data_IF_283972281762
#
_entry.id   IF_283972281762
#
_cell.length_a   1.000
_cell.length_b   1.000
_cell.length_c   1.000
_cell.angle_alpha   90.00
_cell.angle_beta   90.00
_cell.angle_gamma   90.00
#
_symmetry.space_group_name_H-M   'P 1'
#
loop_
_entity.id
_entity.type
_entity.pdbx_description
1 polymer ?
#
# COMPACT_ATOMS: atom_id res chain seq x y z
N UNK A 1 24.13 -22.61 6.86
CA UNK A 1 24.49 -23.92 6.34
C UNK A 1 23.72 -24.52 4.55
N UNK A 2 24.42 -24.85 3.50
CA UNK A 2 23.80 -25.28 2.32
C UNK A 2 22.81 -25.50 2.13
N UNK A 3 21.81 -25.55 1.64
CA UNK A 3 20.55 -26.72 1.00
C UNK A 3 21.34 -27.99 0.86
N UNK A 4 21.33 -28.82 1.46
CA UNK A 4 21.50 -30.29 1.15
C UNK A 4 21.50 -31.58 2.27
N UNK A 5 22.26 -32.81 2.22
CA UNK A 5 22.23 -33.69 2.80
C UNK A 5 23.58 -33.74 3.56
N UNK A 6 23.67 -34.02 4.88
CA UNK A 6 25.28 -34.00 5.81
C UNK A 6 24.85 -35.19 6.24
N UNK A 7 26.19 -36.17 6.44
CA UNK A 7 26.15 -37.19 7.12
C UNK A 7 27.09 -36.61 8.06
N UNK A 8 26.30 -36.78 9.67
CA UNK A 8 26.84 -36.67 10.78
C UNK A 8 27.44 -37.55 11.38
N UNK A 9 27.10 -38.85 10.98
CA UNK A 9 27.94 -39.60 11.43
C UNK A 9 28.35 -40.82 10.25
N UNK A 10 29.16 -41.40 10.18
CA UNK A 10 29.11 -42.29 9.38
C UNK A 10 30.14 -43.74 9.90
N UNK A 11 28.99 -44.93 10.21
CA UNK A 11 29.50 -45.86 11.26
C UNK A 11 29.69 -47.14 9.97
N UNK A 12 29.70 -46.82 8.71
CA UNK A 12 30.03 -47.77 7.92
C UNK A 12 31.15 -48.17 7.51
N UNK A 13 32.24 -47.59 8.03
CA UNK A 13 33.98 -47.78 8.04
C UNK A 13 33.91 -49.24 9.38
N UNK A 14 32.88 -49.63 9.85
CA UNK A 14 33.58 -50.68 10.82
C UNK A 14 32.48 -51.88 10.90
N UNK A 15 32.39 -51.82 9.18
CA UNK A 15 30.95 -52.98 8.87
C UNK A 15 29.42 -52.97 9.46
N UNK A 16 29.26 -52.12 10.18
CA UNK A 16 28.14 -51.73 11.22
C UNK A 16 27.24 -51.78 10.50
N UNK A 17 25.95 -52.46 10.47
CA UNK A 17 24.32 -52.02 9.70
C UNK A 17 23.50 -51.61 10.74
N UNK A 18 23.91 -51.26 12.18
CA UNK A 18 23.15 -51.11 13.00
C UNK A 18 21.93 -49.64 12.92
N UNK A 19 20.57 -49.89 13.06
CA UNK A 19 19.90 -48.06 13.21
C UNK A 19 20.63 -47.52 14.36
N UNK A 20 20.89 -45.97 14.24
CA UNK A 20 21.47 -45.46 14.91
C UNK A 20 20.50 -44.56 15.67
N UNK A 21 20.48 -44.80 17.04
CA UNK A 21 19.44 -44.19 17.49
C UNK A 21 19.67 -43.04 19.37
N UNK A 22 18.58 -42.79 19.67
CA UNK A 22 18.95 -41.71 21.00
C UNK A 22 19.49 -40.46 20.61
N UNK A 23 19.10 -40.44 19.17
CA UNK A 23 19.42 -38.41 18.89
C UNK A 23 17.99 -38.12 18.61
N UNK A 24 17.96 -36.22 19.01
CA UNK A 24 16.89 -35.63 18.66
C UNK A 24 17.63 -34.39 18.19
N UNK A 25 17.10 -33.94 17.51
CA UNK A 25 17.57 -32.20 16.99
C UNK A 25 16.79 -31.90 18.17
N UNK A 26 17.94 -30.88 18.91
CA UNK A 26 17.64 -29.28 19.51
C UNK A 26 16.79 -28.77 19.02
N UNK A 27 16.56 -27.70 19.58
CA UNK A 27 16.08 -26.22 18.71
C UNK A 27 17.60 -25.45 17.92
N UNK A 28 17.17 -25.75 16.64
CA UNK A 28 18.35 -25.17 15.29
C UNK A 28 17.42 -23.93 14.99
N UNK A 29 18.56 -22.95 15.13
CA UNK A 29 18.07 -21.65 14.32
C UNK A 29 18.65 -21.45 13.29
N UNK A 30 17.72 -20.99 11.98
CA UNK A 30 17.58 -20.55 10.82
C UNK A 30 16.38 -21.02 10.54
N UNK A 31 15.81 -20.96 9.60
CA UNK A 31 14.31 -20.71 9.11
C UNK A 31 14.24 -22.24 8.32
N UNK A 32 14.78 -22.94 7.97
CA UNK A 32 15.19 -24.12 6.91
C UNK A 32 14.16 -25.34 7.81
N UNK A 33 13.48 -26.49 6.82
CA UNK A 33 13.97 -27.76 7.58
C UNK A 33 13.99 -28.34 7.93
N UNK A 34 14.45 -29.18 8.95
CA UNK A 34 15.28 -30.01 9.61
C UNK A 34 15.00 -31.51 9.00
N UNK A 35 15.43 -32.58 8.65
CA UNK A 35 15.00 -34.05 8.88
C UNK A 35 16.37 -34.81 9.76
N UNK A 36 16.30 -35.48 10.56
CA UNK A 36 17.41 -36.64 10.44
C UNK A 36 16.61 -37.88 9.90
N UNK A 37 17.80 -38.52 9.25
CA UNK A 37 17.45 -39.66 8.52
C UNK A 37 18.27 -40.58 9.23
N UNK A 38 17.87 -42.11 10.12
CA UNK A 38 18.58 -42.99 10.65
C UNK A 38 18.37 -43.99 10.21
N UNK A 39 16.93 -44.60 9.05
CA UNK A 39 16.37 -45.44 8.64
C UNK A 39 17.33 -46.46 8.36
N UNK A 40 18.21 -46.56 8.00
CA UNK A 40 19.33 -47.59 7.39
C UNK A 40 20.63 -47.52 7.17
N UNK A 41 21.94 -47.94 7.50
CA UNK A 41 23.31 -48.18 7.14
C UNK A 41 23.79 -47.41 7.49
N UNK A 42 23.89 -47.42 8.94
CA UNK A 42 25.08 -47.07 9.85
C UNK A 42 25.39 -45.54 9.70
N UNK A 43 23.89 -44.93 9.12
CA UNK A 43 24.53 -43.23 8.95
C UNK A 43 23.85 -42.62 9.44
N UNK A 44 23.99 -41.45 10.42
CA UNK A 44 23.37 -40.10 10.60
C UNK A 44 23.06 -39.22 9.32
N UNK A 45 21.71 -38.88 9.12
CA UNK A 45 22.33 -37.94 8.02
C UNK A 45 21.30 -36.83 8.32
N UNK A 46 21.79 -35.82 8.55
CA UNK A 46 20.95 -34.27 8.38
C UNK A 46 20.74 -33.53 7.04
N UNK A 47 19.11 -33.96 6.62
CA UNK A 47 18.93 -33.28 5.51
C UNK A 47 18.12 -31.81 6.14
N UNK A 48 19.34 -30.74 5.73
CA UNK A 48 18.26 -29.37 5.63
C UNK A 48 17.41 -29.26 4.54
N UNK A 49 16.65 -29.23 4.14
CA UNK A 49 15.63 -28.59 3.28
C UNK A 49 15.55 -27.24 3.17
N UNK A 50 14.88 -26.87 2.30
CA UNK A 50 14.36 -25.20 1.87
C UNK A 50 13.60 -24.35 3.32
N UNK A 51 14.22 -22.95 3.19
CA UNK A 51 13.52 -22.29 3.71
C UNK A 51 12.09 -22.10 3.68
N UNK A 52 11.42 -22.18 4.98
CA UNK A 52 10.17 -22.98 5.21
C UNK A 52 9.42 -21.77 4.51
N UNK A 53 8.27 -22.13 3.64
CA UNK A 53 7.25 -21.94 3.05
C UNK A 53 6.49 -20.44 3.97
N UNK A 54 6.65 -19.48 4.51
CA UNK A 54 6.04 -18.86 4.94
C UNK A 54 6.34 -17.62 4.94
N UNK A 55 5.45 -16.31 5.54
CA UNK A 55 5.96 -15.20 5.63
C UNK A 55 6.96 -14.72 6.42
N UNK A 56 8.14 -14.03 6.03
CA UNK A 56 8.61 -12.88 7.00
C UNK A 56 8.46 -12.30 7.84
N UNK A 57 8.34 -12.57 9.50
CA UNK A 57 8.11 -11.32 10.34
C UNK A 57 9.21 -10.80 10.86
N UNK A 58 9.04 -8.98 10.55
CA UNK A 58 10.08 -8.07 11.50
C UNK A 58 9.88 -8.15 12.93
N UNK A 59 11.17 -8.78 13.20
CA UNK A 59 11.26 -8.77 14.92
C UNK A 59 11.59 -7.43 15.90
N UNK A 60 12.34 -6.53 15.07
CA UNK A 60 13.08 -5.56 15.74
C UNK A 60 14.00 -5.88 16.37
N UNK A 61 14.53 -7.28 16.70
CA UNK A 61 15.45 -7.86 17.88
C UNK A 61 16.73 -7.36 18.07
N UNK A 62 16.89 -6.58 16.75
CA UNK A 62 18.51 -6.13 16.62
C UNK A 62 18.57 -4.59 16.17
N UNK A 63 18.92 -3.78 17.53
CA UNK A 63 19.35 -2.19 17.59
C UNK A 63 19.49 -1.92 16.11
N UNK A 64 19.76 -2.57 14.94
CA UNK A 64 19.95 -2.14 13.57
C UNK A 64 18.78 -1.77 12.99
N UNK A 65 18.61 -0.74 12.28
CA UNK A 65 17.46 -0.34 11.71
C UNK A 65 17.31 -0.68 10.49
N UNK A 66 17.65 -2.22 9.70
CA UNK A 66 18.68 -2.47 8.53
C UNK A 66 17.78 -3.61 8.04
N UNK A 67 17.28 -3.65 6.60
CA UNK A 67 16.76 -5.33 6.27
C UNK A 67 17.86 -6.23 6.04
N UNK A 68 19.09 -5.83 5.77
CA UNK A 68 20.51 -6.71 5.26
C UNK A 68 20.62 -7.68 6.27
N UNK A 69 21.37 -8.53 5.43
CA UNK A 69 22.01 -9.75 6.64
C UNK A 69 22.91 -8.98 7.64
N UNK A 70 23.39 -9.57 8.62
CA UNK A 70 24.54 -8.83 9.62
C UNK A 70 25.17 -10.01 9.86
N UNK A 71 26.99 -10.05 9.69
CA UNK A 71 27.60 -11.34 10.42
C UNK A 71 28.12 -10.77 12.00
N UNK A 72 28.44 -11.39 12.68
CA UNK A 72 28.42 -11.47 14.02
C UNK A 72 29.79 -11.27 13.95
N UNK A 73 30.99 -11.57 15.57
CA UNK A 73 32.01 -11.93 15.30
C UNK A 73 32.62 -12.88 15.08
N UNK A 74 31.62 -13.90 15.59
CA UNK A 74 31.71 -15.35 14.87
C UNK A 74 31.45 -15.93 14.23
N UNK A 75 31.07 -14.84 12.93
CA UNK A 75 31.08 -15.47 11.76
C UNK A 75 29.26 -15.97 11.23
N UNK A 76 28.56 -15.85 12.02
CA UNK A 76 26.99 -15.81 12.27
C UNK A 76 26.00 -15.16 11.31
N UNK A 77 25.71 -15.98 10.67
CA UNK A 77 24.35 -14.31 9.81
C UNK A 77 22.97 -14.40 10.44
N UNK A 78 22.82 -12.93 10.50
CA UNK A 78 21.67 -12.60 11.60
C UNK A 78 21.05 -11.38 11.04
N UNK A 79 19.75 -11.38 11.39
CA UNK A 79 18.56 -10.62 11.05
C UNK A 79 18.17 -10.11 11.86
N UNK A 80 17.08 -9.27 11.15
CA UNK A 80 15.99 -8.70 11.96
C UNK A 80 14.43 -9.34 11.84
N UNK A 81 14.40 -10.62 10.64
CA UNK A 81 13.73 -11.34 10.28
C UNK A 81 13.41 -12.47 10.95
N UNK A 82 12.28 -13.16 10.91
CA UNK A 82 11.79 -14.25 11.37
C UNK A 82 11.26 -15.03 10.50
N UNK A 83 11.17 -16.30 10.53
CA UNK A 83 10.41 -17.36 9.59
C UNK A 83 8.82 -18.09 10.24
N UNK A 84 8.48 -17.35 11.74
CA UNK A 84 7.70 -17.43 12.82
C UNK A 84 7.16 -16.18 13.66
N UNK A 85 5.99 -16.00 13.71
CA UNK A 85 5.25 -15.10 14.71
C UNK A 85 5.96 -14.87 15.95
N UNK A 86 6.26 -16.10 16.38
CA UNK A 86 7.04 -16.33 18.01
C UNK A 86 8.59 -15.15 17.90
N UNK A 87 8.88 -14.25 18.77
CA UNK A 87 10.20 -13.66 19.37
C UNK A 87 10.46 -15.32 19.07
N UNK A 88 11.92 -14.64 18.58
CA UNK A 88 12.88 -15.48 18.74
C UNK A 88 13.76 -16.52 17.38
N UNK A 89 12.86 -16.96 16.90
CA UNK A 89 13.24 -17.29 15.41
C UNK A 89 13.91 -16.43 14.35
N UNK A 90 15.30 -16.41 14.54
CA UNK A 90 15.79 -15.65 13.59
C UNK A 90 16.13 -16.53 12.04
N UNK A 91 15.59 -15.64 11.10
CA UNK A 91 15.50 -16.54 9.65
C UNK A 91 17.17 -16.29 9.31
N UNK A 92 18.14 -15.79 9.86
CA UNK A 92 19.53 -15.81 9.34
C UNK A 92 19.65 -14.85 8.20
N UNK A 93 18.63 -14.74 7.34
CA UNK A 93 18.42 -14.48 5.86
C UNK A 93 17.58 -13.19 5.91
N UNK A 94 17.67 -12.50 4.78
CA UNK A 94 16.61 -11.67 4.49
C UNK A 94 15.55 -11.88 3.44
N UNK A 95 14.37 -11.11 3.45
CA UNK A 95 13.30 -12.11 2.99
C UNK A 95 13.56 -11.55 1.25
N UNK A 96 13.21 -13.07 0.29
CA UNK A 96 13.10 -12.99 -0.83
C UNK A 96 11.81 -12.63 -1.17
N UNK A 97 11.58 -13.36 -2.98
CA UNK A 97 9.88 -12.90 -3.74
C UNK A 97 8.57 -13.29 -2.47
N UNK A 98 8.33 -13.27 -1.29
CA UNK A 98 7.78 -13.77 -0.13
C UNK A 98 7.01 -12.51 0.34
N UNK A 99 5.81 -12.75 1.56
CA UNK A 99 5.24 -11.84 2.34
C UNK A 99 6.20 -11.61 3.44
N UNK A 100 5.81 -10.30 3.57
CA UNK A 100 6.47 -9.64 4.63
C UNK A 100 5.36 -9.10 5.53
N UNK A 101 5.99 -9.04 6.84
CA UNK A 101 4.81 -8.87 7.85
C UNK A 101 5.44 -7.72 9.00
N UNK A 102 4.70 -6.95 9.27
CA UNK A 102 5.50 -6.07 10.27
C UNK A 102 4.74 -6.58 11.40
N UNK A 103 4.71 -6.58 12.76
CA UNK A 103 4.01 -6.84 14.03
C UNK A 103 4.35 -6.37 14.77
N UNK A 104 3.87 -4.77 15.91
CA UNK A 104 4.58 -4.12 16.06
C UNK A 104 4.07 -3.29 17.87
N UNK A 105 4.26 -3.89 18.90
CA UNK A 105 3.82 -2.65 19.83
C UNK A 105 4.48 -1.32 19.98
N UNK A 106 5.64 -1.21 19.31
CA UNK A 106 5.98 0.07 19.34
C UNK A 106 6.47 0.59 17.98
N UNK A 107 7.11 1.99 17.71
CA UNK A 107 7.39 2.59 16.32
C UNK A 107 8.69 2.01 15.86
N UNK A 108 8.37 1.75 14.59
CA UNK A 108 9.94 1.19 13.83
C UNK A 108 10.28 2.07 12.67
N UNK A 109 11.59 2.34 12.82
CA UNK A 109 12.55 3.02 11.39
C UNK A 109 13.18 1.93 10.92
N UNK A 110 12.91 1.59 9.67
CA UNK A 110 14.04 0.63 9.15
C UNK A 110 14.29 1.23 7.62
N UNK A 111 15.36 1.26 7.33
CA UNK A 111 16.12 1.27 6.13
C UNK A 111 16.00 -0.22 5.00
N UNK A 112 15.76 0.52 3.61
CA UNK A 112 15.87 -0.92 2.73
C UNK A 112 17.65 -0.63 2.30
N UNK A 113 18.37 -1.11 2.69
CA UNK A 113 19.95 -1.18 2.05
C UNK A 113 20.46 -1.73 0.55
N UNK A 114 19.51 -2.28 0.19
CA UNK A 114 19.31 -2.88 -1.23
C UNK A 114 18.26 -2.86 -1.54
N UNK A 115 17.97 -3.26 -3.22
CA UNK A 115 16.45 -4.18 -3.63
C UNK A 115 16.10 -4.96 -3.19
N UNK A 116 14.56 -5.24 -2.84
CA UNK A 116 14.03 -6.11 -1.86
C UNK A 116 13.04 -6.62 -2.94
N UNK A 117 12.96 -7.64 -3.34
CA UNK A 117 11.16 -7.89 -4.00
C UNK A 117 10.39 -9.47 -3.39
N UNK A 118 9.40 -8.65 -3.03
CA UNK A 118 8.61 -9.47 -2.12
C UNK A 118 6.95 -9.82 -2.79
N UNK A 119 6.13 -10.29 -2.16
CA UNK A 119 5.26 -10.81 -3.01
C UNK A 119 3.75 -9.69 -2.50
N UNK A 120 4.44 -9.44 -0.75
CA UNK A 120 3.16 -8.75 -0.58
C UNK A 120 4.16 -8.09 0.61
N UNK A 121 3.02 -7.03 1.66
CA UNK A 121 3.62 -6.28 2.85
C UNK A 121 2.92 -6.11 3.63
N UNK A 122 2.66 -6.80 4.78
CA UNK A 122 1.79 -6.43 6.01
C UNK A 122 1.81 -5.63 6.92
N UNK A 123 1.66 -4.49 7.52
CA UNK A 123 1.39 -3.90 8.30
C UNK A 123 0.17 -4.70 9.47
N UNK A 124 0.61 -5.20 10.80
CA UNK A 124 -0.33 -6.06 11.69
C UNK A 124 -0.23 -5.30 13.50
N UNK A 125 -1.01 -5.26 13.99
CA UNK A 125 -1.32 -4.71 15.27
C UNK A 125 -0.75 -5.80 16.52
N UNK A 126 -0.87 -5.99 17.64
CA UNK A 126 -0.19 -6.30 18.64
C UNK A 126 -1.27 -7.66 18.68
N UNK A 127 -2.88 -7.32 17.78
CA UNK A 127 -3.90 -8.27 18.11
C UNK A 127 -4.45 -8.48 16.95
N UNK A 128 -4.12 -8.38 15.98
CA UNK A 128 -4.58 -8.43 14.23
C UNK A 128 -4.76 -9.63 14.20
N UNK A 129 -6.42 -9.95 13.36
CA UNK A 129 -6.22 -11.11 12.80
C UNK A 129 -6.49 -12.22 13.82
N UNK A 130 -7.14 -12.51 15.33
CA UNK A 130 -6.65 -13.52 16.21
C UNK A 130 -5.00 -14.21 16.49
N UNK A 131 -3.98 -13.91 15.94
CA UNK A 131 -2.75 -13.84 15.99
C UNK A 131 -2.14 -13.18 17.26
N UNK A 132 -2.40 -13.93 18.66
CA UNK A 132 -1.34 -13.44 19.54
C UNK A 132 0.16 -13.53 19.18
N UNK A 133 1.21 -12.81 19.31
CA UNK A 133 2.23 -12.30 19.45
C UNK A 133 3.29 -12.65 20.55
N UNK A 134 3.54 -13.47 20.99
CA UNK A 134 4.65 -13.86 21.99
C UNK A 134 5.59 -12.36 22.26
N UNK A 135 5.54 -11.17 23.18
CA UNK A 135 6.45 -10.31 23.18
C UNK A 135 5.88 -8.94 22.59
N UNK A 136 4.69 -9.12 21.84
CA UNK A 136 4.12 -7.79 21.54
C UNK A 136 3.36 -6.83 22.78
N UNK A 137 4.33 -5.51 23.35
CA UNK A 137 3.54 -4.68 24.27
C UNK A 137 2.46 -4.16 23.21
N UNK A 138 1.34 -3.83 24.06
CA UNK A 138 0.00 -3.62 23.58
C UNK A 138 -0.78 -2.05 23.21
N UNK A 139 0.67 -1.86 21.96
CA UNK A 139 0.72 -0.24 21.01
C UNK A 139 0.57 -0.52 19.64
N UNK A 140 0.56 0.08 19.29
CA UNK A 140 -0.07 -0.01 17.43
C UNK A 140 1.30 0.88 16.81
N UNK A 141 2.46 0.74 16.80
CA UNK A 141 3.58 0.94 16.35
C UNK A 141 3.54 1.35 14.77
N UNK A 142 3.85 2.90 14.46
CA UNK A 142 3.85 2.99 13.61
C UNK A 142 5.37 2.48 12.65
N UNK A 143 4.80 2.02 11.31
CA UNK A 143 6.10 1.85 10.99
C UNK A 143 7.22 3.14 9.76
N UNK A 144 7.80 3.39 9.32
CA UNK A 144 9.09 3.82 8.73
C UNK A 144 9.75 2.45 8.13
N UNK A 145 9.94 2.73 6.84
CA UNK A 145 10.44 2.26 5.61
C UNK A 145 11.12 3.38 4.92
N UNK A 146 12.40 3.51 5.24
CA UNK A 146 13.36 4.31 4.11
C UNK A 146 14.23 3.75 3.35
N UNK A 147 14.33 4.75 2.42
CA UNK A 147 15.44 4.06 1.24
C UNK A 147 17.01 3.98 2.16
N UNK A 148 17.48 2.71 2.30
CA UNK A 148 19.13 3.03 2.81
C UNK A 148 20.01 4.24 1.91
N UNK A 149 21.14 4.21 1.99
CA UNK A 149 22.36 5.19 1.30
C UNK A 149 22.72 3.77 -0.20
N UNK A 150 21.87 4.10 -1.29
CA UNK A 150 22.01 3.33 -2.49
C UNK A 150 20.93 2.87 -3.48
N UNK A 151 20.47 2.34 -3.91
CA UNK A 151 18.97 2.41 -4.85
C UNK A 151 18.00 1.32 -4.24
N UNK A 152 18.07 1.78 -2.79
CA UNK A 152 17.18 0.85 -2.00
C UNK A 152 15.31 0.80 -2.68
N UNK A 153 15.03 -0.18 -3.25
CA UNK A 153 13.98 -0.32 -4.35
C UNK A 153 13.15 -1.27 -3.72
N UNK A 154 11.49 -1.29 -3.33
CA UNK A 154 11.17 -2.39 -2.96
C UNK A 154 10.14 -2.35 -3.92
N UNK A 155 10.11 -3.87 -4.89
CA UNK A 155 9.82 -4.49 -5.45
C UNK A 155 8.34 -5.33 -5.24
N UNK A 156 7.02 -5.21 -5.76
CA UNK A 156 6.09 -5.79 -4.95
C UNK A 156 5.24 -7.06 -6.23
N UNK A 157 4.83 -7.80 -5.48
CA UNK A 157 4.30 -8.96 -6.16
C UNK A 157 2.84 -8.59 -6.05
N UNK A 158 1.85 -9.29 -6.45
CA UNK A 158 0.70 -9.70 -6.21
C UNK A 158 -0.37 -9.72 -5.28
N UNK A 159 0.67 -9.41 -4.33
CA UNK A 159 -0.16 -9.20 -2.75
C UNK A 159 -0.21 -8.16 -2.21
N UNK A 160 0.32 -7.54 -2.90
CA UNK A 160 0.05 -5.66 -2.57
C UNK A 160 0.25 -5.37 -1.06
N UNK A 161 -0.46 -4.55 -0.36
CA UNK A 161 0.07 -3.53 0.98
C UNK A 161 -1.14 -3.92 1.67
N UNK A 162 -1.35 -4.23 2.83
CA UNK A 162 -2.17 -4.42 3.76
C UNK A 162 -1.70 -3.40 4.75
N UNK A 163 -2.40 -2.44 5.39
CA UNK A 163 -1.97 -1.80 6.70
C UNK A 163 -3.73 -2.95 7.70
N UNK A 164 -3.66 -3.53 8.08
CA UNK A 164 -4.60 -3.97 9.22
C UNK A 164 -5.47 -3.37 10.27
N UNK A 165 -6.44 -3.91 10.61
CA UNK A 165 -7.46 -2.85 11.56
C UNK A 165 -6.49 -3.04 12.79
N UNK A 166 -5.99 -2.02 13.78
CA UNK A 166 -5.28 -1.52 14.62
C UNK A 166 -3.99 -1.89 14.20
N UNK A 167 -3.47 -1.97 13.13
CA UNK A 167 -1.91 -1.53 12.93
C UNK A 167 -1.09 -0.45 13.05
N UNK A 168 -1.49 0.72 12.92
CA UNK A 168 -1.48 1.89 13.67
C UNK A 168 -2.18 2.84 14.30
N UNK A 169 -1.36 3.64 15.32
CA UNK A 169 -1.50 4.61 15.99
C UNK A 169 -2.30 6.02 14.98
N UNK A 170 -1.50 5.85 14.15
CA UNK A 170 -1.52 6.98 13.13
C UNK A 170 -0.97 7.03 11.68
N UNK A 171 0.09 6.52 11.57
CA UNK A 171 0.80 6.55 10.25
C UNK A 171 1.47 5.41 9.77
N UNK A 172 2.15 4.85 8.88
CA UNK A 172 2.62 3.62 8.03
C UNK A 172 3.41 4.41 7.17
N UNK A 173 4.85 4.50 7.10
CA UNK A 173 5.44 5.53 5.76
C UNK A 173 6.31 4.44 5.17
N UNK A 174 6.34 4.78 3.80
CA UNK A 174 7.14 3.83 2.70
C UNK A 174 8.07 5.54 1.83
N UNK A 175 9.07 5.73 2.47
CA UNK A 175 9.99 6.12 1.96
C UNK A 175 10.83 6.04 0.55
N UNK A 176 11.07 4.61 0.73
CA UNK A 176 11.70 3.88 -0.58
C UNK A 176 10.95 3.99 -1.80
N UNK A 177 11.36 4.04 -2.48
CA UNK A 177 10.89 3.86 -4.18
C UNK A 177 10.17 2.42 -4.13
N UNK A 178 9.31 2.49 -4.90
CA UNK A 178 8.39 1.14 -4.89
C UNK A 178 8.27 0.93 -6.70
N UNK A 179 8.31 -0.74 -6.60
CA UNK A 179 8.05 -0.90 -8.00
C UNK A 179 7.02 -1.80 -7.96
N UNK A 180 6.08 -1.56 -8.61
CA UNK A 180 4.80 -2.79 -9.09
C UNK A 180 4.79 -3.69 -10.12
N UNK A 181 5.35 -4.43 -9.45
CA UNK A 181 5.26 -6.10 -10.23
C UNK A 181 4.48 -6.41 -11.00
N UNK A 182 3.15 -5.86 -10.51
CA UNK A 182 2.12 -6.94 -11.06
C UNK A 182 1.25 -5.63 -10.80
N UNK A 183 -0.43 -6.46 -11.02
CA UNK A 183 -1.69 -5.56 -10.51
C UNK A 183 -1.82 -5.07 -8.99
N UNK A 184 -2.05 -4.07 -8.34
CA UNK A 184 -1.57 -4.18 -6.61
C UNK A 184 -3.05 -4.10 -6.06
N UNK A 185 -3.85 -4.50 -4.87
CA UNK A 185 -4.10 -3.94 -3.92
C UNK A 185 -3.78 -3.50 -2.79
N UNK A 186 -3.75 -2.61 -2.56
CA UNK A 186 -3.05 -1.69 -1.32
C UNK A 186 -4.54 -1.33 -0.47
N UNK A 187 -4.68 -1.79 0.82
CA UNK A 187 -5.76 -1.73 1.63
C UNK A 187 -4.75 -1.64 3.07
N UNK A 188 -6.13 -0.13 3.27
CA UNK A 188 -6.00 0.32 4.68
C UNK A 188 -7.48 0.60 5.40
N UNK A 189 -7.21 -0.55 6.44
CA UNK A 189 -8.61 -1.24 7.34
C UNK A 189 -9.25 0.13 7.76
N UNK A 190 -8.75 0.66 8.56
CA UNK A 190 -9.79 1.64 9.24
C UNK A 190 -9.42 3.24 8.68
N UNK A 191 -10.41 3.83 8.72
CA UNK A 191 -10.51 5.47 8.80
C UNK A 191 -9.18 6.54 9.89
N UNK A 192 -8.54 5.89 10.64
CA UNK A 192 -8.05 6.83 11.89
C UNK A 192 -6.38 6.02 10.60
N UNK A 193 -6.45 5.53 10.16
CA UNK A 193 -5.14 4.51 9.88
C UNK A 193 -4.95 5.67 8.14
N UNK A 194 -3.11 5.68 8.25
CA UNK A 194 -2.67 6.08 6.96
C UNK A 194 -1.76 5.56 6.34
N UNK A 195 -1.77 5.23 5.51
CA UNK A 195 -0.55 4.85 4.56
C UNK A 195 -0.29 5.88 3.36
N UNK A 196 1.18 6.45 4.04
CA UNK A 196 2.19 7.06 3.47
C UNK A 196 3.13 6.76 2.24
N UNK A 197 2.87 6.92 1.08
CA UNK A 197 4.03 6.78 0.56
C UNK A 197 5.06 7.81 -0.60
N UNK A 198 5.94 8.36 0.07
CA UNK A 198 6.98 9.43 -0.65
C UNK A 198 7.75 8.98 -1.78
N UNK A 199 8.53 7.59 -1.66
CA UNK A 199 8.96 7.37 -2.45
C UNK A 199 7.87 6.96 -4.16
N UNK A 200 8.61 7.24 -5.09
CA UNK A 200 8.12 7.00 -6.37
C UNK A 200 7.43 5.47 -6.56
N UNK A 201 6.62 5.90 -7.25
CA UNK A 201 6.23 4.08 -7.34
C UNK A 201 5.72 4.03 -9.16
N UNK A 202 6.48 3.36 -9.13
CA UNK A 202 6.38 3.03 -10.76
C UNK A 202 6.13 1.89 -11.31
N UNK A 203 5.92 1.18 -12.34
CA UNK A 203 4.96 0.10 -12.89
C UNK A 203 4.44 0.44 -14.60
N UNK A 204 4.79 -0.87 -15.45
CA UNK A 204 4.23 -0.55 -16.64
C UNK A 204 2.90 -1.16 -16.52
N UNK A 205 1.20 -0.69 -17.08
CA UNK A 205 0.40 -1.38 -17.23
C UNK A 205 -0.36 -2.38 -16.19
N UNK A 206 0.00 -1.47 -15.20
CA UNK A 206 -0.63 -2.42 -13.64
C UNK A 206 -1.04 -1.41 -13.05
N UNK A 207 -2.60 -2.14 -12.86
CA UNK A 207 -3.49 -0.75 -12.33
C UNK A 207 -2.81 -1.23 -10.14
N UNK A 208 -2.92 0.19 -9.96
CA UNK A 208 -3.03 0.24 -8.58
C UNK A 208 -4.68 0.25 -7.58
N UNK A 209 -4.97 -0.69 -6.88
CA UNK A 209 -6.71 -0.91 -6.84
C UNK A 209 -6.43 -0.41 -4.89
N UNK A 210 -6.85 0.90 -4.68
CA UNK A 210 -7.07 1.41 -2.89
C UNK A 210 -8.10 1.08 -2.46
N UNK A 211 -7.84 -0.08 -1.11
CA UNK A 211 -9.05 -0.54 -0.61
C UNK A 211 -9.21 -0.08 1.09
N UNK A 212 -10.22 -0.68 1.88
CA UNK A 212 -10.66 -0.01 2.89
C UNK A 212 -10.48 1.03 3.32
N UNK A 213 -11.28 1.58 4.49
CA UNK A 213 -11.55 3.07 5.18
C UNK A 213 -11.07 4.53 5.04
N UNK A 214 -9.41 4.05 5.22
CA UNK A 214 -8.23 5.11 5.73
C UNK A 214 -7.64 5.51 4.22
N UNK A 215 -6.93 6.29 4.89
CA UNK A 215 -6.32 6.94 3.70
C UNK A 215 -4.62 6.33 3.20
N UNK A 216 -4.66 6.68 2.13
CA UNK A 216 -3.40 6.75 1.05
C UNK A 216 -2.66 7.81 0.62
N UNK A 217 -2.03 8.23 0.94
CA UNK A 217 -1.26 9.47 0.94
C UNK A 217 -0.14 9.23 -0.26
N UNK A 218 0.59 9.79 -1.31
CA UNK A 218 1.24 10.06 -2.59
C UNK A 218 1.29 11.04 -2.77
N UNK A 219 2.99 11.21 -2.44
CA UNK A 219 3.67 12.58 -2.10
C UNK A 219 5.23 12.64 -3.68
N UNK A 220 4.89 11.27 -4.13
CA UNK A 220 6.10 11.07 -5.04
C UNK A 220 5.43 11.38 -6.38
N UNK A 221 6.52 11.91 -7.28
CA UNK A 221 6.35 12.14 -8.91
C UNK A 221 6.13 10.75 -9.48
N UNK A 222 5.01 9.99 -9.54
CA UNK A 222 4.56 8.68 -9.94
C UNK A 222 4.67 8.42 -11.07
N UNK A 223 5.17 6.88 -11.72
CA UNK A 223 5.56 6.78 -13.05
C UNK A 223 4.90 5.62 -14.06
N UNK A 224 4.07 4.74 -12.75
CA UNK A 224 3.14 4.02 -12.99
C UNK A 224 2.00 4.52 -13.96
N UNK A 225 1.48 3.83 -14.66
CA UNK A 225 1.06 3.56 -16.26
C UNK A 225 -0.62 3.12 -16.14
N UNK A 226 -0.85 2.06 -15.51
CA UNK A 226 -1.84 1.36 -15.22
C UNK A 226 -2.88 1.73 -15.06
N UNK A 227 -2.85 3.31 -13.76
CA UNK A 227 -4.13 3.97 -13.60
C UNK A 227 -4.51 3.50 -12.21
N UNK A 228 -4.59 4.77 -11.81
CA UNK A 228 -5.49 4.38 -10.06
C UNK A 228 -7.30 3.99 -10.15
N UNK A 229 -7.28 2.98 -9.20
CA UNK A 229 -8.75 2.61 -8.41
C UNK A 229 -9.12 2.65 -7.21
N UNK A 230 -9.85 3.70 -6.51
CA UNK A 230 -10.33 3.87 -5.71
C UNK A 230 -11.27 3.04 -4.71
N UNK A 231 -11.44 2.12 -4.57
CA UNK A 231 -12.87 1.52 -3.79
C UNK A 231 -13.54 2.36 -2.48
N UNK A 232 -12.66 2.76 -1.71
CA UNK A 232 -12.58 3.07 -0.55
C UNK A 232 -11.93 3.76 0.36
N UNK A 233 -12.09 4.93 1.06
CA UNK A 233 -11.38 5.79 2.09
C UNK A 233 -10.99 6.78 1.07
N UNK A 234 -9.75 7.46 1.25
CA UNK A 234 -9.23 8.81 0.43
C UNK A 234 -8.18 8.54 0.03
N UNK A 235 -7.53 9.06 -1.26
CA UNK A 235 -6.39 8.96 -2.06
C UNK A 235 -5.67 10.36 -1.48
N UNK A 236 -4.82 11.10 -0.81
CA UNK A 236 -4.35 12.24 -1.11
C UNK A 236 -3.47 12.41 -1.68
N UNK A 237 -3.36 13.55 -2.54
CA UNK A 237 -2.29 14.11 -3.53
C UNK A 237 -1.73 15.45 -3.21
N UNK A 238 -0.72 15.98 -3.67
CA UNK A 238 -0.23 16.78 -3.96
C UNK A 238 0.75 17.69 -5.33
N UNK A 239 0.25 16.55 -6.31
CA UNK A 239 0.56 17.36 -7.73
C UNK A 239 -0.86 16.24 -8.68
N UNK A 240 -0.57 16.02 -9.66
CA UNK A 240 -1.12 15.18 -10.53
C UNK A 240 -0.41 14.28 -10.77
N UNK A 241 0.72 14.02 -10.91
CA UNK A 241 2.02 12.91 -11.04
C UNK A 241 1.52 12.06 -9.81
N UNK A 242 1.69 12.10 -8.56
CA UNK A 242 1.39 11.60 -7.61
C UNK A 242 0.34 10.46 -7.82
N UNK A 243 -0.81 10.58 -8.65
CA UNK A 243 -1.55 9.67 -9.25
C UNK A 243 -1.27 8.73 -10.02
N UNK A 244 0.46 8.71 -10.83
CA UNK A 244 1.04 7.89 -11.50
C UNK A 244 1.02 8.46 -13.50
N UNK A 245 1.02 8.17 -14.30
CA UNK A 245 1.09 8.62 -15.62
C UNK A 245 -0.20 9.09 -15.72
N UNK A 246 -0.73 10.42 -16.63
CA UNK A 246 -2.35 10.72 -17.27
C UNK A 246 -2.70 9.89 -17.85
N UNK A 247 -2.08 9.05 -18.52
CA UNK A 247 -2.93 8.05 -19.70
C UNK A 247 -3.58 6.50 -18.82
N UNK A 248 -3.22 6.57 -17.91
CA UNK A 248 -3.62 5.26 -17.08
C UNK A 248 -5.22 5.50 -16.59
N UNK A 249 -5.43 7.00 -16.13
CA UNK A 249 -6.73 7.32 -15.56
C UNK A 249 -6.47 6.87 -14.05
N UNK A 250 -8.12 7.32 -13.63
CA UNK A 250 -8.45 7.16 -12.46
C UNK A 250 -9.99 6.65 -12.34
N UNK A 251 -10.31 6.19 -11.60
CA UNK A 251 -11.49 5.43 -11.16
C UNK A 251 -11.79 5.66 -9.57
N UNK A 252 -12.97 7.01 -9.10
CA UNK A 252 -13.55 6.85 -7.78
C UNK A 252 -14.88 6.17 -7.52
N UNK A 253 -14.69 5.06 -6.58
CA UNK A 253 -15.92 4.60 -6.13
C UNK A 253 -16.20 5.20 -4.82
N UNK A 254 -16.45 4.37 -4.05
CA UNK A 254 -16.97 4.72 -2.75
C UNK A 254 -15.85 5.52 -2.19
N UNK A 255 -14.90 6.41 -2.73
CA UNK A 255 -13.78 7.11 -2.17
C UNK A 255 -13.62 8.26 -2.21
N UNK A 256 -12.53 9.57 -1.39
CA UNK A 256 -12.70 10.54 -2.01
C UNK A 256 -10.87 10.41 -2.29
N UNK A 257 -10.72 11.52 -3.57
CA UNK A 257 -9.76 12.15 -3.95
C UNK A 257 -9.52 13.34 -3.36
N UNK A 258 -8.38 13.51 -2.15
CA UNK A 258 -8.32 14.83 -1.75
C UNK A 258 -7.01 15.60 -2.29
N UNK A 259 -7.51 16.40 -2.63
CA UNK A 259 -5.91 17.48 -3.67
C UNK A 259 -5.75 18.40 -2.30
N UNK A 260 -4.67 17.94 -1.58
CA UNK A 260 -3.31 18.61 -0.60
C UNK A 260 -3.02 20.17 -1.25
N UNK A 261 -2.67 20.25 -2.22
CA UNK A 261 -1.97 21.38 -3.16
C UNK A 261 -3.03 21.76 -4.51
N UNK A 262 -2.44 22.75 -4.81
CA UNK A 262 -3.25 23.37 -6.42
C UNK A 262 -2.08 22.26 -7.56
N UNK A 263 -3.32 22.04 -8.33
CA UNK A 263 -2.54 21.82 -9.78
C UNK A 263 -3.45 21.67 -10.66
N UNK A 264 -3.29 21.50 -11.86
CA UNK A 264 -3.75 20.73 -13.23
C UNK A 264 -3.60 19.14 -13.42
N UNK A 265 -4.90 19.22 -13.44
CA UNK A 265 -4.67 17.23 -13.89
C UNK A 265 -5.78 17.26 -15.34
N UNK A 266 -5.31 16.53 -16.05
CA UNK A 266 -5.91 16.35 -17.06
C UNK A 266 -6.06 14.68 -18.16
N UNK A 267 -6.30 13.54 -17.07
CA UNK A 267 -6.51 12.46 -17.23
C UNK A 267 -8.12 12.19 -17.08
N UNK A 268 -8.51 11.11 -17.72
CA UNK A 268 -9.58 10.79 -17.35
C UNK A 268 -10.11 10.00 -15.97
N UNK A 269 -11.25 10.28 -15.68
CA UNK A 269 -11.91 10.37 -14.04
C UNK A 269 -12.74 9.89 -14.24
N UNK A 270 -13.10 8.92 -13.68
CA UNK A 270 -14.10 7.81 -13.71
C UNK A 270 -15.14 8.13 -12.29
N UNK A 271 -15.99 8.80 -12.67
CA UNK A 271 -17.07 8.60 -10.92
C UNK A 271 -17.93 6.97 -11.11
N UNK A 272 -17.73 6.50 -10.05
CA UNK A 272 -18.38 5.19 -10.28
C UNK A 272 -19.23 4.54 -9.24
N UNK A 273 -19.23 5.67 -8.24
CA UNK A 273 -20.32 5.35 -7.33
C UNK A 273 -20.93 6.60 -6.30
N UNK A 274 -22.20 6.63 -6.07
CA UNK A 274 -23.54 7.70 -5.58
C UNK A 274 -22.36 8.28 -4.40
N UNK A 275 -21.07 7.38 -3.88
CA UNK A 275 -20.21 8.32 -3.45
C UNK A 275 -18.59 8.82 -3.11
N UNK A 276 -18.32 8.72 -4.83
CA UNK A 276 -17.35 9.27 -5.46
C UNK A 276 -17.11 10.66 -5.01
N UNK A 277 -15.86 11.19 -4.02
CA UNK A 277 -15.73 12.48 -3.81
C UNK A 277 -14.66 13.21 -4.18
N UNK A 278 -14.60 14.54 -4.51
CA UNK A 278 -13.03 15.05 -4.95
C UNK A 278 -13.25 15.94 -3.74
N UNK A 279 -12.28 16.40 -2.92
CA UNK A 279 -12.27 17.40 -1.91
C UNK A 279 -10.98 18.03 -1.79
N UNK A 280 -11.03 19.42 -2.28
CA UNK A 280 -9.70 20.58 -2.45
C UNK A 280 -9.49 20.95 -1.22
N UNK A 281 -7.74 20.89 -0.26
CA UNK A 281 -7.66 21.54 1.13
C UNK A 281 -8.31 23.41 0.60
N UNK A 282 -8.04 24.06 1.48
CA UNK A 282 -8.44 24.97 1.72
C UNK A 282 -7.25 26.10 1.00
N UNK A 283 -7.98 27.02 0.57
CA UNK A 283 -6.85 27.69 -0.39
C UNK A 283 -6.21 27.21 -1.98
N UNK A 284 -6.46 25.68 -1.53
CA UNK A 284 -5.90 25.29 -2.72
C UNK A 284 -7.06 25.31 -4.17
N UNK A 285 -6.34 24.94 -5.08
CA UNK A 285 -7.25 25.01 -6.39
C UNK A 285 -7.03 23.71 -7.46
N UNK A 286 -7.59 22.56 -7.36
CA UNK A 286 -8.07 21.38 -8.52
C UNK A 286 -8.32 21.84 -9.27
N UNK A 287 -7.41 21.82 -10.91
CA UNK A 287 -8.46 21.61 -12.22
C UNK A 287 -8.01 20.71 -12.60
N UNK A 288 -9.25 20.06 -13.28
CA UNK A 288 -9.39 19.19 -14.30
C UNK A 288 -9.62 20.22 -15.57
N UNK A 289 -8.58 19.93 -16.43
CA UNK A 289 -8.59 19.96 -17.57
C UNK A 289 -8.88 19.30 -18.39
N UNK A 290 -9.65 18.73 -19.49
CA UNK A 290 -10.21 18.08 -20.02
C UNK A 290 -9.57 18.40 -21.35
N UNK A 291 -8.64 17.55 -22.08
CA UNK A 291 -8.66 17.77 -23.45
C UNK A 291 -9.27 16.71 -24.46
N UNK A 292 -9.15 16.76 -25.98
CA UNK A 292 -10.24 16.28 -26.84
C UNK A 292 -10.40 14.51 -26.88
N UNK A 293 -9.53 14.46 -25.31
CA UNK A 293 -9.42 12.57 -25.27
C UNK A 293 -9.83 12.48 -23.87
N UNK A 294 -9.67 13.13 -22.92
CA UNK A 294 -9.85 13.32 -21.73
C UNK A 294 -11.26 14.06 -20.90
N UNK A 295 -12.08 13.18 -19.97
CA UNK A 295 -13.40 14.33 -19.64
C UNK A 295 -13.53 13.39 -17.97
N UNK A 296 -14.16 13.49 -17.34
CA UNK A 296 -15.12 12.98 -16.20
C UNK A 296 -16.04 12.44 -16.48
N UNK A 297 -16.27 11.06 -16.35
CA UNK A 297 -17.60 10.26 -16.68
C UNK A 297 -18.49 9.33 -15.69
N UNK A 298 -18.75 8.85 -16.14
CA UNK A 298 -19.77 7.32 -14.97
C UNK A 298 -20.91 7.82 -14.54
N UNK A 299 -21.28 6.50 -13.72
CA UNK A 299 -22.76 6.58 -13.56
C UNK A 299 -22.76 7.15 -11.73
N UNK A 300 -21.78 7.17 -11.33
CA UNK A 300 -21.93 8.01 -10.00
C UNK A 300 -22.00 9.41 -10.02
N UNK A 301 -22.11 9.92 -8.81
CA UNK A 301 -22.20 11.38 -8.35
C UNK A 301 -21.11 12.23 -7.93
N UNK A 302 -21.17 13.39 -8.67
CA UNK A 302 -19.48 14.46 -7.96
C UNK A 302 -19.95 14.80 -7.28
N UNK A 303 -19.64 14.93 -5.70
CA UNK A 303 -19.19 15.17 -4.63
C UNK A 303 -17.92 15.74 -4.20
N UNK A 304 -18.20 16.80 -4.62
CA UNK A 304 -17.37 18.19 -4.31
C UNK A 304 -17.80 18.54 -3.00
N UNK A 305 -16.61 18.42 -1.91
CA UNK A 305 -16.67 18.64 -0.86
C UNK A 305 -15.75 19.40 -0.08
N UNK A 306 -14.24 19.72 -0.66
CA UNK A 306 -13.46 20.45 0.36
C UNK A 306 -13.78 22.25 0.54
N UNK A 307 -13.09 22.64 1.15
CA UNK A 307 -13.25 24.40 1.62
C UNK A 307 -12.43 25.11 0.21
N UNK A 308 -11.41 24.21 -0.65
CA UNK A 308 -10.92 25.09 -1.57
C UNK A 308 -11.34 25.11 -2.56
N UNK A 309 -11.01 25.18 -4.20
CA UNK A 309 -11.65 25.35 -5.37
C UNK A 309 -11.87 24.38 -6.04
N UNK A 310 -12.24 23.71 -6.79
CA UNK A 310 -12.45 22.61 -8.08
C UNK A 310 -12.90 23.19 -9.10
N UNK A 311 -11.81 23.36 -10.15
CA UNK A 311 -12.01 23.99 -11.51
C UNK A 311 -12.05 22.83 -12.49
N UNK A 312 -13.61 22.52 -13.09
CA UNK A 312 -14.28 21.60 -14.12
C UNK A 312 -13.74 22.22 -15.54
N UNK A 313 -12.50 22.24 -16.00
CA UNK A 313 -12.13 22.82 -17.39
C UNK A 313 -12.62 22.13 -18.33
N UNK A 314 -13.74 21.80 -18.69
CA UNK A 314 -14.45 21.24 -19.74
C UNK A 314 -14.78 21.54 -21.22
N UNK A 315 -13.56 22.70 -21.64
CA UNK A 315 -13.90 23.01 -23.19
C UNK A 315 -13.93 22.74 -24.28
N UNK A 316 -12.67 21.89 -24.02
CA UNK A 316 -12.42 21.08 -25.12
C UNK A 316 -13.25 19.48 -24.93
N UNK A 317 -13.75 18.89 -24.29
CA UNK A 317 -14.32 17.96 -24.06
C UNK A 317 -15.45 17.56 -22.89
N UNK A 318 -17.07 17.73 -22.68
CA UNK A 318 -17.49 18.04 -22.06
C UNK A 318 -17.65 16.80 -21.24
N UNK A 319 -18.13 16.74 -19.90
CA UNK A 319 -18.16 15.96 -18.78
C UNK A 319 -19.00 15.00 -19.08
N UNK A 320 -19.56 13.73 -19.26
CA UNK A 320 -20.59 12.90 -19.34
C UNK A 320 -21.35 12.40 -18.22
N UNK A 321 -20.29 12.30 -17.08
CA UNK A 321 -21.29 11.67 -16.03
C UNK A 321 -22.78 12.01 -15.95
N UNK A 322 -23.66 11.04 -15.42
CA UNK A 322 -24.84 10.90 -15.50
C UNK A 322 -25.21 10.74 -13.93
N UNK A 323 -24.89 10.59 -12.56
CA UNK A 323 -25.86 10.74 -11.32
C UNK A 323 -25.41 12.27 -10.72
N UNK A 324 -25.07 12.77 -11.67
CA UNK A 324 -25.43 14.76 -10.94
C UNK A 324 -24.49 14.84 -9.76
N UNK A 325 -24.39 16.39 -9.00
CA UNK A 325 -23.32 16.84 -9.00
C UNK A 325 -23.77 17.10 -7.50
N UNK A 326 -22.95 17.02 -6.30
CA UNK A 326 -23.59 17.35 -4.93
C UNK A 326 -22.12 18.54 -4.50
N UNK A 327 -21.96 19.66 -4.44
CA UNK A 327 -21.55 20.78 -4.16
C UNK A 327 -21.76 21.02 -2.49
N UNK A 328 -21.02 21.05 -1.97
CA UNK A 328 -20.31 20.97 -0.10
C UNK A 328 -18.88 21.64 0.09
N UNK A 329 -18.98 21.64 1.68
CA UNK A 329 -17.62 21.46 1.95
C UNK A 329 -17.07 23.32 2.49
N UNK A 330 -17.89 24.10 1.71
CA UNK A 330 -17.88 25.53 1.88
C UNK A 330 -16.63 26.39 0.87
N UNK A 331 -16.26 25.57 -0.12
CA UNK A 331 -15.67 25.59 -1.36
C UNK A 331 -16.18 26.62 -2.53
N UNK A 332 -15.38 26.19 -3.55
CA UNK A 332 -15.97 27.21 -4.79
C UNK A 332 -15.75 25.64 -6.06
N UNK A 333 -16.95 25.31 -6.21
CA UNK A 333 -16.69 24.62 -7.66
C UNK A 333 -17.05 25.76 -9.19
N UNK A 334 -16.26 25.86 -9.43
CA UNK A 334 -16.13 26.53 -10.97
C UNK A 334 -16.32 25.33 -12.34
N UNK A 335 -17.59 26.06 -12.82
CA UNK A 335 -17.97 25.00 -14.28
C UNK A 335 -18.03 26.28 -15.41
N UNK A 336 -17.68 25.55 -16.70
CA UNK A 336 -17.49 26.09 -17.57
C UNK A 336 -18.90 26.43 -18.76
N UNK A 337 -19.88 25.51 -18.06
CA UNK A 337 -21.45 25.16 -18.90
C UNK A 337 -21.68 24.27 -18.09
N UNK A 338 -23.16 23.71 -18.26
CA UNK A 338 -23.92 22.75 -17.68
C UNK A 338 -23.10 21.31 -17.86
N UNK A 339 -22.50 20.80 -18.91
CA UNK A 339 -22.09 20.00 -18.81
C UNK A 339 -20.94 19.61 -17.87
N UNK A 340 -20.57 20.87 -18.08
CA UNK A 340 -19.48 20.34 -16.35
C UNK A 340 -19.68 20.00 -14.97
N UNK A 341 -21.18 19.59 -14.77
CA UNK A 341 -21.63 19.17 -13.67
C UNK A 341 -22.32 18.17 -14.33
N UNK A 342 -21.91 17.41 -15.33
CA UNK A 342 -22.83 16.09 -15.94
C UNK A 342 -24.12 16.49 -16.15
N UNK A 343 -24.97 15.71 -16.18
CA UNK A 343 -26.44 15.33 -17.00
C UNK A 343 -27.24 15.07 -15.75
N UNK A 344 -27.13 14.40 -14.49
CA UNK A 344 -27.75 14.47 -13.33
C UNK A 344 -28.30 15.70 -12.48
N UNK A 345 -28.82 15.51 -11.38
CA UNK A 345 -29.59 16.71 -10.56
C UNK A 345 -28.46 17.36 -9.90
N UNK A 346 -28.45 18.72 -9.47
CA UNK A 346 -27.36 19.41 -8.89
C UNK A 346 -28.20 20.14 -7.63
N UNK A 347 -27.37 19.58 -6.42
CA UNK A 347 -27.60 20.00 -5.20
C UNK A 347 -26.40 21.02 -4.42
N UNK A 348 -26.54 22.39 -3.96
CA UNK A 348 -25.50 23.09 -3.34
C UNK A 348 -25.78 23.14 -2.18
N UNK A 349 -25.29 22.45 -1.63
CA UNK A 349 -25.10 22.28 0.11
C UNK A 349 -23.98 23.04 0.84
N UNK A 350 -23.86 24.42 1.09
CA UNK A 350 -22.90 25.11 1.60
C UNK A 350 -21.45 25.33 0.83
N UNK A 351 -21.97 25.44 -0.44
CA UNK A 351 -20.46 25.71 -1.83
C UNK A 351 -21.00 27.10 -2.52
N UNK A 352 -20.09 27.59 -2.83
CA UNK A 352 -20.29 28.52 -4.38
C UNK A 352 -20.04 27.64 -5.59
N UNK A 353 -20.99 28.06 -6.43
CA UNK A 353 -21.03 27.40 -7.75
C UNK A 353 -20.25 28.77 -8.72
N UNK A 354 -19.54 28.88 -9.04
CA UNK A 354 -18.93 30.04 -10.31
C UNK A 354 -19.19 29.20 -11.68
N UNK A 355 -19.90 29.91 -12.24
CA UNK A 355 -20.23 30.02 -13.77
C UNK A 355 -19.31 30.56 -14.61
N UNK A 356 -18.26 30.32 -15.56
CA UNK A 356 -18.04 31.27 -16.44
C UNK A 356 -18.37 31.34 -17.78
N UNK A 357 -19.58 30.94 -18.27
CA UNK A 357 -20.30 30.90 -19.61
C UNK A 357 -21.42 30.89 -19.07
N UNK A 358 -22.60 30.89 -20.45
CA UNK A 358 -23.79 30.64 -20.28
C UNK A 358 -24.76 29.10 -18.93
N UNK A 359 -25.55 29.80 -18.70
CA UNK A 359 -25.60 28.65 -17.74
C UNK A 359 -27.15 28.70 -17.67
N UNK A 360 -28.16 27.30 -18.49
CA UNK A 360 -29.38 27.36 -18.16
C UNK A 360 -29.42 26.21 -17.99
N UNK A 361 -30.25 25.78 -17.04
CA UNK A 361 -30.42 24.52 -16.51
C UNK A 361 -31.75 24.27 -16.35
N UNK A 362 -32.79 22.94 -17.16
CA UNK A 362 -33.46 22.60 -17.43
C UNK A 362 -34.09 21.37 -16.17
N UNK A 363 -33.05 20.91 -14.94
CA UNK A 363 -32.45 20.12 -14.31
C UNK A 363 -33.32 20.80 -13.08
N UNK A 364 -33.55 19.54 -12.13
CA UNK A 364 -33.68 20.35 -10.37
C UNK A 364 -32.81 20.45 -10.08
N UNK A 365 -32.52 22.14 -9.31
CA UNK A 365 -31.43 22.59 -8.75
C UNK A 365 -31.47 22.88 -7.25
N UNK A 366 -31.37 21.87 -6.48
CA UNK A 366 -31.94 22.18 -5.14
C UNK A 366 -30.60 22.74 -4.37
N UNK A 367 -31.30 24.30 -3.58
CA UNK A 367 -29.98 25.19 -3.01
C UNK A 367 -30.43 24.84 -1.52
N UNK A 368 -29.49 24.86 -1.05
CA UNK A 368 -29.39 24.31 0.54
C UNK A 368 -29.02 25.55 1.59
N UNK A 369 -29.49 25.86 2.95
CA UNK A 369 -28.97 26.42 3.47
C UNK A 369 -27.16 27.11 3.41
N UNK A 370 -26.81 28.12 3.49
CA UNK A 370 -25.31 28.84 3.14
C UNK A 370 -24.65 28.76 2.02
N UNK A 371 -25.87 28.08 0.98
CA UNK A 371 -25.41 27.87 -0.53
C UNK A 371 -24.94 29.76 -1.00
N UNK A 372 -24.25 29.32 -2.16
CA UNK A 372 -23.97 30.52 -3.25
C UNK A 372 -24.40 30.00 -4.82
N UNK A 373 -24.69 30.48 -5.57
CA UNK A 373 -25.21 30.28 -7.33
C UNK A 373 -24.77 31.37 -7.61
#
# INVERSE_FOLDING_TARGET
MNNGSYTLIDASNNGNTALITGFTLGVLTGGYSYTLDNNTGGFLKLTVGTAAAGPYYWTGARSTSSWATLVDNLGTTTSNWATGSAAGSDAGATPGKIDVIFTLGSPVTTTLDQPYSLTGLTFAGSSAGGLTFAGSSAGNGNVTINAGGGDGVLTLGSNGITVLTGASSSATTIGANVVIGSAQSWSVADSVQTLTVSGIISGNGNLLTKSGSGALVLTGTNTFDGGLTANAGTVKVNNANSLGAGAGGMTLNNATLQATAGFTDSRNVTLGHANSAISVDASQTLTFANSVSTKLTGSGVLNASGAGKLVLDDRLNANDFSGGSILSGGGTVQAYGLNSLGSGNITLNAATLQVSGTFTDARLLTVGNAASA
#
